data_IF_485068013218
#
_entry.id   IF_485068013218
#
_cell.length_a   1.000
_cell.length_b   1.000
_cell.length_c   1.000
_cell.angle_alpha   90.00
_cell.angle_beta   90.00
_cell.angle_gamma   90.00
#
_symmetry.space_group_name_H-M   'P 1'
#
loop_
_entity.id
_entity.type
_entity.pdbx_description
1 polymer ?
#
# COMPACT_ATOMS: atom_id res chain seq x y z
N UNK A 1 39.60 -13.16 3.96
CA UNK A 1 39.17 -12.93 2.72
C UNK A 1 37.81 -12.78 2.32
N UNK A 2 36.70 -13.79 2.67
CA UNK A 2 35.46 -13.48 2.23
C UNK A 2 35.01 -12.49 2.18
N UNK A 3 34.73 -12.01 4.03
CA UNK A 3 34.56 -10.80 4.61
C UNK A 3 34.88 -9.82 3.80
N UNK A 4 36.44 -9.66 3.55
CA UNK A 4 37.00 -8.47 3.00
C UNK A 4 36.50 -8.19 1.84
N UNK A 5 36.24 -9.35 0.99
CA UNK A 5 35.89 -9.00 -0.57
C UNK A 5 34.34 -8.80 -0.38
N UNK A 6 33.37 -8.91 0.20
CA UNK A 6 32.57 -8.32 0.21
C UNK A 6 32.37 -7.01 0.92
N UNK A 7 32.99 -6.51 1.35
CA UNK A 7 33.43 -5.06 2.18
C UNK A 7 33.53 -4.31 1.08
N UNK A 8 34.87 -4.55 0.69
CA UNK A 8 35.25 -3.76 -0.88
C UNK A 8 34.14 -3.72 -2.04
N UNK A 9 33.07 -4.75 -2.50
CA UNK A 9 31.92 -4.96 -3.33
C UNK A 9 31.06 -4.08 -2.63
N UNK A 10 30.52 -4.02 -1.72
CA UNK A 10 29.25 -2.43 -1.01
C UNK A 10 30.32 -1.49 -0.73
N UNK A 11 31.22 -1.17 -0.67
CA UNK A 11 32.11 0.52 -0.81
C UNK A 11 31.86 0.58 -2.19
N UNK A 12 31.98 -0.29 -2.98
CA UNK A 12 32.31 0.35 -4.65
C UNK A 12 31.22 0.65 -5.12
N UNK A 13 30.31 -0.25 -4.57
CA UNK A 13 28.59 -0.19 -5.37
C UNK A 13 28.27 1.39 -4.57
N UNK A 14 28.35 1.88 -3.25
CA UNK A 14 27.99 3.18 -2.37
C UNK A 14 29.04 3.81 -3.21
N UNK A 15 30.09 3.84 -3.64
CA UNK A 15 30.69 5.25 -4.16
C UNK A 15 30.36 5.02 -5.87
N UNK A 16 30.08 4.00 -6.27
CA UNK A 16 29.60 4.04 -7.54
C UNK A 16 27.89 4.81 -7.84
N UNK A 17 26.99 4.39 -6.58
CA UNK A 17 26.13 5.48 -6.58
C UNK A 17 25.93 6.58 -5.63
N UNK A 18 27.05 6.97 -4.69
CA UNK A 18 26.96 8.08 -4.97
C UNK A 18 28.00 9.53 -5.78
N UNK A 19 28.70 8.65 -6.59
CA UNK A 19 28.94 9.31 -7.90
C UNK A 19 27.43 9.51 -9.08
N UNK A 20 27.06 8.68 -9.09
CA UNK A 20 25.88 9.11 -9.54
C UNK A 20 24.87 9.82 -9.89
N UNK A 21 24.39 9.82 -8.38
CA UNK A 21 23.55 10.70 -7.55
C UNK A 21 23.63 12.23 -7.92
N UNK A 22 25.27 12.50 -7.51
CA UNK A 22 26.02 13.73 -7.45
C UNK A 22 25.83 14.58 -8.61
N UNK A 23 26.46 13.26 -9.84
CA UNK A 23 26.31 13.58 -11.02
C UNK A 23 24.79 14.29 -11.81
N UNK A 24 23.98 12.87 -11.43
CA UNK A 24 22.71 13.65 -11.70
C UNK A 24 22.03 14.99 -11.31
N UNK A 25 22.18 15.10 -9.86
CA UNK A 25 22.04 16.51 -9.15
C UNK A 25 22.75 17.49 -9.45
N UNK A 26 23.61 17.45 -9.93
CA UNK A 26 24.94 18.55 -10.68
C UNK A 26 23.59 18.96 -12.13
N UNK A 27 23.11 17.83 -12.89
CA UNK A 27 22.41 17.65 -14.11
C UNK A 27 21.45 18.57 -14.16
N UNK A 28 20.27 18.04 -12.81
CA UNK A 28 19.10 18.40 -13.15
C UNK A 28 18.73 19.84 -11.81
N UNK A 29 19.83 20.09 -10.94
CA UNK A 29 19.16 21.47 -10.39
C UNK A 29 18.90 20.86 -8.86
N UNK A 30 18.77 21.45 -7.92
CA UNK A 30 18.20 21.33 -6.70
C UNK A 30 17.03 20.88 -6.41
N UNK A 31 15.77 22.23 -7.29
CA UNK A 31 14.51 21.92 -6.92
C UNK A 31 13.79 20.07 -7.67
N UNK A 32 14.36 20.14 -9.28
CA UNK A 32 14.11 18.95 -9.48
C UNK A 32 14.48 17.65 -9.07
N UNK A 33 16.00 18.00 -8.34
CA UNK A 33 16.52 16.92 -7.48
C UNK A 33 15.75 16.18 -5.93
N UNK A 34 15.12 17.62 -5.35
CA UNK A 34 14.75 17.72 -4.50
C UNK A 34 13.22 16.77 -4.31
N UNK A 35 12.78 17.41 -6.02
CA UNK A 35 11.21 16.29 -6.18
C UNK A 35 11.20 14.57 -6.67
N UNK A 36 12.36 14.72 -7.14
CA UNK A 36 12.45 13.25 -7.46
C UNK A 36 12.68 12.64 -6.09
N UNK A 37 13.76 12.79 -5.54
CA UNK A 37 14.24 12.00 -4.34
C UNK A 37 12.64 11.79 -3.34
N UNK A 38 12.04 12.90 -3.42
CA UNK A 38 10.68 12.92 -2.26
C UNK A 38 9.79 11.95 -3.38
N UNK A 39 9.53 11.67 -4.65
CA UNK A 39 8.73 10.68 -5.47
C UNK A 39 8.96 9.61 -4.56
N UNK A 40 10.28 9.17 -4.62
CA UNK A 40 11.22 8.17 -4.52
C UNK A 40 10.60 7.57 -3.33
N UNK A 41 10.75 8.80 -2.18
CA UNK A 41 10.27 8.26 -0.51
C UNK A 41 9.12 7.87 -0.25
N UNK A 42 8.23 8.81 -1.26
CA UNK A 42 6.50 8.13 -1.39
C UNK A 42 6.17 7.33 -1.52
N UNK A 43 6.86 6.78 -3.19
CA UNK A 43 6.40 5.11 -3.77
C UNK A 43 7.19 4.01 -2.41
N UNK A 44 8.42 4.40 -2.03
CA UNK A 44 8.85 3.25 -0.92
C UNK A 44 7.90 3.41 0.52
N UNK A 45 7.55 4.33 0.70
CA UNK A 45 6.26 4.37 2.00
C UNK A 45 5.35 3.83 1.50
N UNK A 46 4.40 3.93 0.18
CA UNK A 46 3.07 3.69 -0.40
C UNK A 46 3.40 2.34 -1.09
N UNK A 47 4.30 1.96 -1.62
CA UNK A 47 4.15 0.34 -2.06
C UNK A 47 4.70 -0.66 -1.03
N UNK A 48 5.10 -0.38 0.15
CA UNK A 48 5.86 -1.07 0.85
C UNK A 48 4.51 -1.19 2.04
N UNK A 49 3.70 0.14 2.28
CA UNK A 49 2.65 0.13 3.22
C UNK A 49 1.49 -0.85 2.29
N UNK A 50 1.52 -0.95 1.34
CA UNK A 50 0.28 -1.82 0.09
C UNK A 50 0.66 -3.21 0.22
N UNK A 51 1.58 -3.58 -0.37
CA UNK A 51 2.31 -4.62 0.48
C UNK A 51 2.20 -5.44 1.28
N UNK A 52 2.19 -4.94 2.30
CA UNK A 52 1.99 -5.31 3.63
C UNK A 52 0.83 -5.55 4.55
N UNK A 53 -0.10 -4.06 3.83
CA UNK A 53 -1.47 -4.54 3.98
C UNK A 53 -2.50 -5.08 3.16
N UNK A 54 -1.77 -5.94 1.78
CA UNK A 54 -2.21 -6.70 1.18
C UNK A 54 -2.15 -8.15 1.79
N UNK A 55 -0.88 -8.29 2.48
CA UNK A 55 -0.44 -9.44 3.07
C UNK A 55 -1.45 -9.31 4.33
N UNK A 56 -1.86 -8.69 4.91
CA UNK A 56 -3.27 -8.42 5.71
C UNK A 56 -4.21 -8.25 5.69
N UNK A 57 -4.45 -8.02 4.77
CA UNK A 57 -5.88 -7.62 4.38
C UNK A 57 -6.46 -8.82 3.20
N UNK A 58 -5.87 -9.29 2.57
CA UNK A 58 -6.06 -10.48 1.50
C UNK A 58 -7.36 -11.74 2.37
N UNK A 59 -5.82 -12.26 3.25
CA UNK A 59 -6.20 -13.33 4.05
C UNK A 59 -7.55 -13.13 4.99
N UNK A 60 -7.71 -11.75 5.93
CA UNK A 60 -8.80 -11.37 6.38
C UNK A 60 -9.94 -11.24 5.59
N UNK A 61 -9.61 -10.82 4.20
CA UNK A 61 -11.22 -10.43 3.61
C UNK A 61 -11.98 -11.69 2.97
N UNK A 62 -10.57 -13.09 2.80
CA UNK A 62 -11.19 -14.28 2.36
C UNK A 62 -11.92 -14.89 3.53
N UNK A 63 -11.21 -14.86 4.55
CA UNK A 63 -11.98 -15.25 5.88
C UNK A 63 -13.48 -14.76 6.35
N UNK A 64 -13.41 -13.35 5.94
CA UNK A 64 -15.02 -12.84 6.10
C UNK A 64 -15.67 -13.59 5.12
N UNK A 65 -15.92 -13.49 3.82
CA UNK A 65 -16.07 -13.74 2.87
C UNK A 65 -16.77 -15.46 3.26
N UNK A 66 -15.52 -16.20 3.27
CA UNK A 66 -15.87 -17.81 3.28
C UNK A 66 -16.64 -18.27 4.76
N UNK A 67 -16.78 -16.93 6.39
CA UNK A 67 -17.26 -17.58 7.23
C UNK A 67 -18.54 -16.43 7.04
N UNK A 68 -18.90 -16.16 6.22
CA UNK A 68 -20.29 -15.22 6.04
C UNK A 68 -21.37 -16.46 5.92
N UNK A 69 -22.54 -16.08 6.88
CA UNK A 69 -23.95 -16.58 6.78
C UNK A 69 -24.12 -17.34 4.99
N UNK A 70 -24.25 -18.81 4.48
CA UNK A 70 -24.52 -19.24 2.93
C UNK A 70 -23.47 -19.64 2.84
N UNK A 71 -22.19 -19.61 3.27
CA UNK A 71 -20.62 -19.52 2.80
C UNK A 71 -20.43 -21.15 3.41
N UNK A 72 -19.39 -21.77 2.48
CA UNK A 72 -19.02 -23.19 2.75
C UNK A 72 -18.12 -22.95 4.10
N UNK A 73 -17.54 -22.25 4.73
CA UNK A 73 -17.22 -22.13 5.85
C UNK A 73 -18.22 -21.39 7.09
N UNK A 74 -19.03 -21.09 6.83
CA UNK A 74 -19.88 -20.34 7.62
C UNK A 74 -20.17 -20.68 9.04
N UNK A 75 -19.48 -19.63 9.75
CA UNK A 75 -19.52 -19.37 11.25
C UNK A 75 -19.28 -18.26 11.56
N UNK A 76 -20.48 -17.81 12.38
CA UNK A 76 -21.36 -16.39 12.95
C UNK A 76 -20.22 -15.81 13.95
N UNK A 77 -19.59 -16.73 14.25
CA UNK A 77 -18.47 -16.53 15.94
C UNK A 77 -17.13 -16.12 15.36
N UNK A 78 -16.87 -16.50 14.22
CA UNK A 78 -15.70 -15.60 13.57
C UNK A 78 -16.12 -14.29 12.54
N UNK A 79 -17.66 -14.36 11.79
CA UNK A 79 -17.40 -13.46 11.42
C UNK A 79 -17.91 -12.14 11.57
N UNK A 80 -18.91 -11.82 13.24
CA UNK A 80 -19.18 -11.08 13.35
C UNK A 80 -17.97 -10.26 13.76
N UNK A 81 -16.95 -10.81 15.15
CA UNK A 81 -16.15 -10.29 15.39
C UNK A 81 -14.98 -9.94 14.70
N UNK A 82 -14.52 -10.36 13.83
CA UNK A 82 -13.95 -10.28 12.90
C UNK A 82 -14.60 -9.13 11.65
N UNK A 83 -15.71 -9.05 11.22
CA UNK A 83 -16.34 -7.48 10.91
C UNK A 83 -16.59 -6.75 11.67
N UNK A 84 -16.42 -6.70 12.93
CA UNK A 84 -16.60 -5.42 13.95
C UNK A 84 -15.21 -4.51 13.56
N UNK A 85 -13.88 -5.27 14.07
CA UNK A 85 -12.49 -5.19 14.00
C UNK A 85 -12.63 -4.25 12.59
N UNK A 86 -12.60 -4.94 11.49
CA UNK A 86 -12.34 -4.70 10.31
C UNK A 86 -13.18 -3.10 10.03
N UNK A 87 -14.11 -3.17 10.56
CA UNK A 87 -15.09 -2.11 10.19
C UNK A 87 -14.32 -0.77 11.48
N UNK A 88 -13.81 -0.67 12.84
CA UNK A 88 -13.49 -0.09 13.82
C UNK A 88 -11.99 0.22 12.85
N UNK A 89 -11.08 -0.77 12.41
CA UNK A 89 -10.15 -0.02 11.83
C UNK A 89 -9.74 1.13 10.74
N UNK A 90 -11.08 0.71 10.02
CA UNK A 90 -11.78 1.40 8.79
C UNK A 90 -12.10 2.60 9.25
N UNK A 91 -12.62 2.97 10.55
CA UNK A 91 -13.36 4.12 10.96
C UNK A 91 -12.64 5.15 11.85
N UNK A 92 -11.10 4.95 12.41
CA UNK A 92 -10.29 5.75 12.51
C UNK A 92 -9.69 6.12 11.10
N UNK A 93 -9.57 7.82 11.49
CA UNK A 93 -8.91 8.93 10.40
C UNK A 93 -7.27 8.79 10.36
N UNK A 94 -6.48 8.45 9.82
CA UNK A 94 -5.28 8.15 9.24
C UNK A 94 -4.30 9.06 10.06
N UNK A 95 -4.53 10.61 10.16
CA UNK A 95 -3.67 11.03 10.96
C UNK A 95 -4.22 10.98 12.69
N UNK A 96 -5.17 10.60 13.67
CA UNK A 96 -5.72 9.82 14.53
C UNK A 96 -4.89 8.85 14.27
N UNK A 97 -4.85 7.82 13.65
CA UNK A 97 -4.34 6.27 13.95
C UNK A 97 -2.86 6.80 14.14
N UNK A 98 -2.09 7.44 13.17
CA UNK A 98 -0.27 7.40 13.02
C UNK A 98 0.09 8.16 14.60
N UNK A 99 -0.85 9.65 15.68
CA UNK A 99 -0.43 9.96 15.96
C UNK A 99 -0.81 8.80 17.41
N UNK A 100 -1.21 8.10 17.35
CA UNK A 100 -2.13 6.90 18.77
C UNK A 100 -0.90 5.73 18.56
N UNK A 101 -0.36 5.52 17.56
CA UNK A 101 0.38 4.20 17.50
C UNK A 101 1.42 3.99 17.45
N UNK A 102 2.07 5.59 17.78
CA UNK A 102 3.41 6.11 17.51
C UNK A 102 4.05 5.20 18.90
N UNK A 103 3.74 4.39 20.10
CA UNK A 103 4.78 3.59 20.73
C UNK A 103 4.92 2.37 20.16
N UNK A 104 3.72 1.78 18.97
CA UNK A 104 3.93 0.86 18.93
C UNK A 104 4.56 0.72 17.50
N UNK A 105 4.33 1.82 16.67
CA UNK A 105 5.67 2.05 15.75
C UNK A 105 6.96 1.89 16.23
N UNK A 106 7.25 2.43 17.07
CA UNK A 106 9.04 2.56 18.19
C UNK A 106 8.88 1.24 18.02
N UNK A 107 8.07 0.51 18.77
CA UNK A 107 8.60 -1.27 19.37
C UNK A 107 8.62 -1.99 18.09
N UNK A 108 8.19 -1.52 16.93
CA UNK A 108 8.33 -2.23 15.53
C UNK A 108 9.88 -1.96 15.09
N UNK A 109 9.70 -1.01 14.49
CA UNK A 109 10.56 -0.19 13.94
C UNK A 109 11.95 0.72 14.59
N UNK A 110 11.85 0.52 15.39
CA UNK A 110 12.79 1.22 16.83
C UNK A 110 12.61 2.78 16.74
N UNK A 111 12.06 3.64 15.36
CA UNK A 111 12.29 4.98 15.40
C UNK A 111 10.36 5.53 15.30
N UNK A 112 10.54 6.71 16.10
CA UNK A 112 8.78 7.17 15.90
C UNK A 112 8.90 7.79 14.72
N UNK A 113 9.62 8.29 13.95
CA UNK A 113 9.38 9.04 12.98
C UNK A 113 10.39 8.94 11.54
N UNK A 114 10.06 9.33 10.62
CA UNK A 114 10.66 8.84 9.24
C UNK A 114 9.72 8.15 8.35
N UNK A 115 10.59 7.85 7.04
CA UNK A 115 9.94 6.92 6.06
C UNK A 115 9.21 5.94 6.94
N UNK A 116 10.37 4.73 7.33
CA UNK A 116 10.11 3.50 7.72
C UNK A 116 9.12 3.73 8.95
N UNK A 117 9.48 4.54 9.67
CA UNK A 117 8.34 4.41 10.85
C UNK A 117 7.06 4.78 9.86
N UNK A 118 6.88 5.79 9.27
CA UNK A 118 5.13 6.07 8.30
C UNK A 118 4.50 4.73 7.73
N UNK A 119 5.27 3.94 7.56
CA UNK A 119 4.84 2.66 6.73
C UNK A 119 3.81 1.41 7.80
N UNK A 120 4.24 1.73 9.14
CA UNK A 120 3.61 1.01 9.80
C UNK A 120 2.15 1.70 9.64
N UNK A 121 1.65 3.04 10.27
CA UNK A 121 0.42 3.06 10.56
C UNK A 121 -0.43 3.33 8.88
N UNK A 122 0.67 3.54 7.73
CA UNK A 122 -0.09 3.51 6.54
C UNK A 122 -0.66 1.77 6.45
N UNK A 123 0.28 0.93 6.59
CA UNK A 123 -0.26 -0.24 6.59
C UNK A 123 -1.69 -0.83 7.56
N UNK A 124 -1.42 -0.49 8.59
CA UNK A 124 -2.49 -0.59 9.93
C UNK A 124 -4.16 -0.08 9.24
N UNK A 125 -3.69 1.45 8.26
CA UNK A 125 -4.86 2.06 7.78
C UNK A 125 -5.48 1.25 6.76
N UNK A 126 -4.86 0.86 5.83
CA UNK A 126 -5.10 0.23 4.77
C UNK A 126 -5.04 -0.85 4.97
N UNK A 127 -5.11 -2.23 5.44
CA UNK A 127 -5.72 -3.48 5.84
C UNK A 127 -6.71 -3.62 5.79
N UNK A 128 -7.42 -3.20 7.34
CA UNK A 128 -8.70 -3.68 6.79
C UNK A 128 -10.02 -3.10 6.04
N UNK A 129 -9.34 -1.77 5.19
CA UNK A 129 -10.22 -1.72 3.53
C UNK A 129 -9.87 -2.45 2.35
N UNK A 130 -8.32 -3.40 2.56
CA UNK A 130 -8.21 -3.99 1.68
C UNK A 130 -9.18 -5.30 2.20
N UNK A 131 -9.00 -5.85 3.28
CA UNK A 131 -9.81 -6.79 3.46
C UNK A 131 -11.32 -6.73 3.54
N UNK A 132 -12.24 -5.51 3.59
CA UNK A 132 -13.36 -5.50 3.37
C UNK A 132 -13.89 -5.43 1.66
N UNK A 133 -12.86 -4.86 0.76
CA UNK A 133 -12.56 -4.91 -0.51
C UNK A 133 -12.38 -6.07 -1.05
N UNK A 134 -11.65 -6.80 -1.02
CA UNK A 134 -11.92 -8.43 -0.88
C UNK A 134 -13.14 -8.81 -0.74
N UNK A 135 -13.56 -9.16 0.51
CA UNK A 135 -14.56 -9.66 0.93
C UNK A 135 -16.21 -9.44 0.08
N UNK A 136 -16.14 -7.91 -0.62
CA UNK A 136 -16.49 -7.68 -1.45
C UNK A 136 -16.76 -7.90 -2.99
N UNK A 137 -15.27 -8.11 -3.48
CA UNK A 137 -15.16 -8.71 -4.55
C UNK A 137 -15.28 -10.12 -5.10
N UNK A 138 -15.04 -10.91 -3.55
CA UNK A 138 -15.48 -12.36 -3.75
C UNK A 138 -17.09 -12.81 -3.66
N UNK A 139 -17.61 -11.86 -3.11
CA UNK A 139 -19.07 -11.30 -3.39
C UNK A 139 -19.66 -11.55 -4.31
N UNK A 140 -18.90 -10.75 -5.50
CA UNK A 140 -19.27 -10.45 -6.85
C UNK A 140 -19.01 -11.76 -7.87
N UNK A 141 -18.55 -12.86 -7.24
CA UNK A 141 -17.92 -14.08 -8.17
C UNK A 141 -19.31 -15.00 -8.48
N UNK A 142 -19.50 -15.44 -9.32
CA UNK A 142 -20.72 -16.12 -9.42
C UNK A 142 -20.87 -17.43 -8.63
N UNK A 143 -22.11 -17.21 -7.81
CA UNK A 143 -22.11 -18.76 -6.57
C UNK A 143 -22.76 -19.75 -7.51
N UNK A 144 -22.79 -20.16 -8.71
CA UNK A 144 -22.98 -21.48 -8.88
C UNK A 144 -21.35 -22.04 -9.17
N UNK A 145 -19.89 -21.22 -9.63
CA UNK A 145 -18.38 -21.46 -9.61
C UNK A 145 -18.43 -22.08 -8.44
N UNK A 146 -18.53 -21.62 -7.04
CA UNK A 146 -18.39 -22.04 -6.12
C UNK A 146 -19.31 -23.47 -5.79
N UNK A 147 -20.74 -23.70 -6.23
CA UNK A 147 -21.68 -24.87 -5.70
C UNK A 147 -20.80 -26.11 -7.13
N UNK A 148 -20.35 -25.56 -8.48
CA UNK A 148 -19.74 -26.73 -9.04
C UNK A 148 -18.45 -27.26 -8.65
N UNK A 149 -17.40 -26.10 -7.94
CA UNK A 149 -16.30 -27.08 -7.37
C UNK A 149 -16.88 -28.01 -6.15
N UNK A 150 -17.59 -27.48 -5.40
CA UNK A 150 -17.71 -28.39 -4.37
C UNK A 150 -18.92 -29.68 -4.68
N UNK A 151 -19.57 -29.65 -5.83
CA UNK A 151 -19.71 -30.90 -6.17
C UNK A 151 -18.91 -31.39 -6.92
N UNK A 152 -17.62 -31.01 -7.14
CA UNK A 152 -16.73 -31.74 -7.62
C UNK A 152 -15.74 -32.51 -6.55
N UNK A 153 -16.31 -32.40 -5.30
CA UNK A 153 -15.35 -32.30 -4.32
C UNK A 153 -14.24 -31.43 -3.62
N UNK A 154 -14.17 -30.04 -4.38
CA UNK A 154 -12.88 -29.02 -4.19
C UNK A 154 -13.09 -29.30 -2.40
N UNK A 155 -11.99 -28.91 -1.44
CA UNK A 155 -11.38 -28.41 -0.46
C UNK A 155 -11.63 -26.75 -0.71
N UNK A 156 -12.13 -26.69 0.84
CA UNK A 156 -12.34 -24.79 0.79
C UNK A 156 -11.15 -24.55 0.65
N UNK A 157 -9.47 -24.58 0.54
CA UNK A 157 -8.15 -24.04 0.34
C UNK A 157 -8.43 -23.79 -1.12
N UNK A 158 -8.95 -25.52 -1.98
CA UNK A 158 -8.70 -25.18 -3.48
C UNK A 158 -9.95 -24.26 -3.87
N UNK A 159 -11.29 -24.02 -3.48
CA UNK A 159 -12.13 -23.21 -3.88
C UNK A 159 -11.36 -21.70 -3.62
N UNK A 160 -11.09 -21.47 -2.62
CA UNK A 160 -10.20 -19.94 -2.34
C UNK A 160 -9.10 -19.70 -3.51
N UNK A 161 -8.17 -20.88 -3.63
CA UNK A 161 -7.03 -20.53 -4.85
C UNK A 161 -7.20 -20.83 -6.01
N UNK A 162 -8.19 -21.67 -6.38
CA UNK A 162 -8.61 -22.44 -7.70
C UNK A 162 -9.62 -21.13 -8.64
N UNK A 163 -10.83 -21.01 -7.26
CA UNK A 163 -12.08 -20.52 -8.23
C UNK A 163 -12.23 -18.85 -7.82
N UNK A 164 -11.95 -18.70 -6.46
CA UNK A 164 -12.25 -17.28 -5.87
C UNK A 164 -11.30 -16.41 -6.27
N UNK A 165 -9.99 -16.40 -6.31
CA UNK A 165 -8.88 -15.55 -6.17
C UNK A 165 -9.26 -14.82 -7.57
N UNK A 166 -8.84 -16.36 -8.42
CA UNK A 166 -8.43 -15.85 -9.60
C UNK A 166 -9.88 -15.38 -10.84
N UNK A 167 -10.84 -15.54 -10.11
CA UNK A 167 -12.24 -14.84 -10.61
C UNK A 167 -12.00 -13.35 -10.28
N UNK A 168 -11.97 -13.41 -8.70
CA UNK A 168 -11.99 -11.74 -7.98
C UNK A 168 -10.83 -10.78 -8.73
N UNK A 169 -9.42 -11.49 -9.83
CA UNK A 169 -8.28 -10.96 -9.49
C UNK A 169 -8.47 -9.37 -10.71
N UNK A 170 -9.08 -9.32 -11.44
CA UNK A 170 -9.45 -7.84 -12.21
C UNK A 170 -10.04 -7.08 -10.70
N UNK A 171 -11.06 -7.75 -9.99
CA UNK A 171 -11.47 -6.83 -8.98
C UNK A 171 -10.58 -6.27 -7.99
N UNK A 172 -9.75 -7.39 -7.66
CA UNK A 172 -8.61 -7.30 -6.50
C UNK A 172 -7.32 -6.18 -6.79
N UNK A 173 -7.18 -6.18 -8.63
CA UNK A 173 -6.19 -5.44 -9.07
C UNK A 173 -6.76 -3.85 -8.91
N UNK A 174 -8.15 -3.67 -9.40
CA UNK A 174 -8.98 -2.52 -9.37
C UNK A 174 -8.47 -1.49 -7.90
N UNK A 175 -9.03 -2.80 -6.92
CA UNK A 175 -9.02 -2.34 -5.00
C UNK A 175 -7.33 -2.12 -4.79
N UNK A 176 -6.51 -2.85 -5.13
CA UNK A 176 -5.37 -2.29 -5.08
C UNK A 176 -4.79 -0.93 -4.97
N UNK A 177 -4.89 -0.90 -6.30
CA UNK A 177 -4.76 0.44 -7.49
C UNK A 177 -5.45 1.82 -6.34
N UNK A 178 -7.00 1.89 -6.22
CA UNK A 178 -7.52 2.55 -5.11
C UNK A 178 -6.94 2.65 -4.03
N UNK A 179 -6.61 1.47 -3.09
CA UNK A 179 -5.60 1.30 -2.28
C UNK A 179 -4.49 2.42 -2.15
N UNK A 180 -3.28 2.03 -3.51
CA UNK A 180 -2.41 2.96 -3.34
C UNK A 180 -2.46 4.12 -3.52
N UNK A 181 -3.23 4.46 -3.92
CA UNK A 181 -3.70 6.01 -4.42
C UNK A 181 -4.33 6.81 -3.22
N UNK A 182 -5.14 6.06 -2.31
CA UNK A 182 -5.61 6.32 -1.04
C UNK A 182 -3.92 6.81 0.01
N UNK A 183 -3.45 5.83 -0.24
CA UNK A 183 -2.21 5.86 0.90
C UNK A 183 -1.31 6.90 0.33
N UNK A 184 -1.31 7.12 -1.43
CA UNK A 184 -0.44 8.49 -1.33
C UNK A 184 -0.57 9.53 -0.87
N UNK A 185 -1.97 9.85 -0.94
CA UNK A 185 -2.91 11.05 0.33
C UNK A 185 -2.47 11.12 1.75
N UNK A 186 -2.47 9.66 2.38
CA UNK A 186 -2.18 9.58 3.35
C UNK A 186 -0.88 9.69 4.12
N UNK A 187 0.11 9.78 2.95
CA UNK A 187 1.36 9.97 2.76
C UNK A 187 2.01 11.40 2.86
N UNK A 188 1.24 12.69 2.13
CA UNK A 188 1.23 13.45 2.25
C UNK A 188 1.20 14.22 4.09
N UNK A 189 -0.11 13.52 4.65
CA UNK A 189 -0.23 13.62 5.94
C UNK A 189 0.86 13.39 7.11
N UNK A 190 1.71 11.90 6.40
CA UNK A 190 2.71 11.49 7.16
C UNK A 190 4.27 12.36 6.65
N UNK A 191 3.90 12.90 5.51
CA UNK A 191 5.28 14.15 5.47
C UNK A 191 5.11 14.81 6.68
N UNK A 192 3.84 15.90 6.59
CA UNK A 192 3.71 16.58 7.90
C UNK A 192 3.68 16.25 9.50
N UNK A 193 3.64 14.78 9.36
CA UNK A 193 3.93 14.36 10.59
C UNK A 193 5.72 14.15 10.83
N UNK A 194 6.58 14.35 9.94
CA UNK A 194 8.50 14.20 10.06
C UNK A 194 8.26 12.68 9.47
N UNK A 195 7.77 12.28 8.09
CA UNK A 195 8.15 11.47 7.23
C UNK A 195 8.50 12.48 6.35
N UNK A 196 9.40 11.60 4.93
CA UNK A 196 9.84 12.50 4.11
C UNK A 196 8.26 12.36 2.96
N UNK A 197 9.03 12.32 1.43
CA UNK A 197 8.46 12.60 0.40
C UNK A 197 7.74 13.75 0.03
N UNK A 198 6.21 13.70 -1.29
CA UNK A 198 6.37 14.74 -1.63
C UNK A 198 4.95 15.61 -0.92
N UNK A 199 4.66 15.09 0.59
CA UNK A 199 3.94 15.56 1.70
C UNK A 199 4.99 16.48 2.24
N UNK A 200 6.06 15.81 2.48
CA UNK A 200 6.81 16.91 3.41
C UNK A 200 7.23 17.97 2.33
N UNK A 201 7.71 18.07 1.39
CA UNK A 201 8.00 18.88 0.41
C UNK A 201 6.79 20.52 -0.28
N UNK A 202 5.75 19.80 -0.41
CA UNK A 202 4.58 20.42 -0.10
C UNK A 202 4.65 21.24 1.26
N UNK A 203 4.67 20.58 2.34
CA UNK A 203 4.11 21.40 3.89
C UNK A 203 5.20 22.16 4.12
N UNK A 204 6.27 21.95 4.05
CA UNK A 204 7.98 22.06 4.44
C UNK A 204 8.00 23.46 3.72
N UNK A 205 8.05 23.40 2.07
CA UNK A 205 8.90 24.22 1.07
C UNK A 205 7.51 25.08 0.74
N UNK A 206 6.70 24.53 0.02
CA UNK A 206 5.18 25.39 -0.37
C UNK A 206 4.65 25.87 0.75
N UNK A 207 4.24 25.48 2.12
CA UNK A 207 3.50 26.17 2.93
C UNK A 207 4.32 26.81 3.53
N UNK A 208 4.84 26.06 4.63
CA UNK A 208 5.66 27.11 5.39
C UNK A 208 6.83 28.02 5.04
N UNK A 209 7.37 27.74 4.20
CA UNK A 209 8.20 28.81 3.42
C UNK A 209 7.96 29.66 2.78
N UNK A 210 6.46 29.28 2.48
CA UNK A 210 5.62 30.17 1.43
C UNK A 210 6.27 30.10 0.05
N UNK A 211 6.64 28.97 -0.59
CA UNK A 211 7.33 29.09 -1.87
C UNK A 211 5.87 28.39 -2.84
N UNK A 212 4.91 29.22 -3.31
CA UNK A 212 4.05 28.35 -4.15
C UNK A 212 4.81 28.02 -5.35
N UNK A 213 5.76 28.22 -6.04
CA UNK A 213 6.58 27.37 -7.18
C UNK A 213 6.78 26.05 -6.40
N UNK A 214 7.15 26.08 -5.70
CA UNK A 214 7.83 24.74 -5.51
C UNK A 214 6.03 23.85 -4.62
N UNK A 215 5.51 24.43 -4.32
CA UNK A 215 4.05 24.01 -3.99
C UNK A 215 3.64 23.57 -5.71
N UNK A 216 3.41 24.28 -6.46
CA UNK A 216 2.92 24.08 -7.61
C UNK A 216 3.06 22.69 -8.55
N UNK A 217 4.94 22.55 -8.21
CA UNK A 217 5.53 21.48 -8.62
C UNK A 217 5.03 20.30 -8.06
N UNK A 218 5.23 20.13 -6.45
CA UNK A 218 4.67 19.18 -5.95
C UNK A 218 3.53 18.84 -6.46
N UNK A 219 2.54 19.48 -6.62
CA UNK A 219 0.99 19.01 -6.97
C UNK A 219 1.00 18.37 -8.06
N UNK A 220 1.61 18.96 -8.77
CA UNK A 220 1.71 18.74 -10.53
C UNK A 220 2.64 17.02 -10.77
N UNK A 221 3.61 17.05 -9.91
CA UNK A 221 4.37 15.47 -9.72
C UNK A 221 3.44 14.57 -8.85
N UNK A 222 2.01 14.81 -7.81
CA UNK A 222 1.65 14.23 -7.56
C UNK A 222 0.32 13.95 -8.47
N UNK A 223 -0.27 14.75 -9.10
CA UNK A 223 -1.09 14.45 -9.83
C UNK A 223 -0.34 13.03 -10.92
N UNK A 224 1.02 13.42 -11.60
CA UNK A 224 1.76 12.59 -12.82
C UNK A 224 1.25 11.69 -12.02
N UNK A 225 2.00 11.27 -10.86
CA UNK A 225 2.31 10.40 -10.32
C UNK A 225 1.17 9.02 -10.07
N UNK A 226 -0.03 9.90 -9.58
CA UNK A 226 -1.58 9.53 -8.80
C UNK A 226 -2.15 8.39 -10.85
N UNK A 227 -2.16 9.73 -11.80
CA UNK A 227 -2.59 9.11 -12.79
C UNK A 227 -2.00 7.87 -13.41
N UNK A 228 -0.31 7.89 -13.66
CA UNK A 228 0.39 7.10 -13.86
C UNK A 228 0.00 5.74 -13.51
N UNK A 229 0.03 5.54 -12.04
CA UNK A 229 -0.47 4.39 -10.85
C UNK A 229 -2.05 3.95 -11.41
N UNK A 230 -3.01 4.67 -11.69
CA UNK A 230 -4.37 4.52 -12.29
C UNK A 230 -4.55 3.78 -13.70
N UNK A 231 -3.02 4.42 -14.70
CA UNK A 231 -3.45 4.03 -15.35
C UNK A 231 -2.90 2.43 -16.17
N UNK A 232 -0.98 2.33 -14.80
CA UNK A 232 -1.24 0.77 -14.63
C UNK A 232 -1.89 -0.03 -13.96
N UNK A 233 -2.64 0.05 -13.16
CA UNK A 233 -3.92 -0.47 -12.42
C UNK A 233 -4.77 -0.68 -13.60
N UNK A 234 -5.32 -0.20 -14.26
CA UNK A 234 -6.18 -0.37 -15.23
C UNK A 234 -6.12 -1.68 -16.56
N UNK A 235 -4.93 -0.88 -16.89
CA UNK A 235 -4.16 -1.83 -17.59
C UNK A 235 -3.93 -3.00 -17.51
N UNK A 236 -3.57 -3.26 -15.76
CA UNK A 236 -3.31 -4.78 -14.73
C UNK A 236 -4.77 -5.64 -15.21
N UNK A 237 -6.06 -4.39 -14.60
CA UNK A 237 -6.71 -5.17 -14.20
C UNK A 237 -7.55 -5.53 -15.76
N UNK A 238 -7.82 -4.87 -16.76
CA UNK A 238 -8.18 -5.34 -18.56
C UNK A 238 -7.68 -6.59 -18.79
N UNK A 239 -5.96 -6.78 -17.93
CA UNK A 239 -5.44 -7.85 -18.40
C UNK A 239 -5.30 -9.14 -17.98
N UNK A 240 -6.20 -8.67 -16.66
CA UNK A 240 -6.88 -10.23 -15.86
C UNK A 240 -8.22 -10.46 -16.19
N UNK A 241 -9.06 -9.50 -16.84
CA UNK A 241 -10.43 -9.72 -17.16
C UNK A 241 -10.51 -10.68 -18.55
N UNK A 242 -10.78 -11.64 -17.86
CA UNK A 242 -11.73 -12.99 -19.33
C UNK A 242 -12.92 -12.76 -19.71
N UNK A 243 -13.74 -11.90 -19.41
CA UNK A 243 -15.02 -11.89 -19.89
C UNK A 243 -15.09 -11.08 -20.96
#
# INVERSE_FOLDING_TARGET
>A
MLLDTWQTILTWIQETFTAFTTWLHALIGDTPWLLLVSTLETLYMTLTATAFATLLGVPLGVILYATRRGRFLANPYVYYPLGIVVNIGRSIPYLILALWIIPFTRAIVGVSIGNTAAIVPLTLSAAPFIARMVENMLNEVPGGLVEAAQAMGASPEQIVRKVLLPEALPGLTNALTITLIALIGYSAIAGSLGAGGLGKVAYAYGYQRYRPDIMLYTVFVIVVLVQLIQWLGDTLAKRFDHR
#
